data_IF_631546166208
#
_entry.id   IF_631546166208
#
_cell.length_a   1.000
_cell.length_b   1.000
_cell.length_c   1.000
_cell.angle_alpha   90.00
_cell.angle_beta   90.00
_cell.angle_gamma   90.00
#
_symmetry.space_group_name_H-M   'P 1'
#
loop_
_entity.id
_entity.type
_entity.pdbx_description
1 polymer ?
#
# COMPACT_ATOMS: atom_id res chain seq x y z
N UNK A 1 18.71 3.87 -10.09
CA UNK A 1 18.26 4.65 -9.24
C UNK A 1 16.55 5.21 -9.94
N UNK A 2 15.56 4.37 -9.01
CA UNK A 2 14.27 4.60 -9.57
C UNK A 2 13.56 6.33 -9.37
N UNK A 3 13.78 7.26 -10.11
CA UNK A 3 12.90 8.76 -9.97
C UNK A 3 11.55 8.62 -8.91
N UNK A 4 11.33 8.98 -7.83
CA UNK A 4 9.88 9.18 -7.21
C UNK A 4 9.57 10.93 -7.86
N UNK A 5 8.32 10.42 -8.32
CA UNK A 5 7.44 11.91 -8.98
C UNK A 5 6.08 11.68 -7.99
N UNK A 6 5.61 12.55 -7.57
CA UNK A 6 4.64 13.18 -7.05
C UNK A 6 3.39 13.57 -8.10
N UNK A 7 1.93 13.34 -7.93
CA UNK A 7 1.14 13.79 -8.88
C UNK A 7 0.73 15.17 -9.44
N UNK A 8 1.51 16.26 -8.59
CA UNK A 8 1.63 17.42 -8.86
C UNK A 8 2.91 17.89 -9.97
N UNK A 9 4.24 17.01 -9.80
CA UNK A 9 5.17 16.75 -10.79
C UNK A 9 4.84 15.98 -11.69
N UNK A 10 4.68 15.02 -11.93
CA UNK A 10 3.55 14.08 -13.06
C UNK A 10 2.82 15.17 -13.59
N UNK A 11 1.78 15.73 -13.27
CA UNK A 11 1.36 16.34 -14.11
C UNK A 11 1.77 17.90 -14.83
N UNK A 12 2.59 17.55 -15.01
CA UNK A 12 3.76 19.01 -15.71
C UNK A 12 4.14 18.84 -16.79
N UNK A 13 4.01 17.03 -16.68
CA UNK A 13 4.42 15.79 -18.14
C UNK A 13 3.06 15.99 -18.98
N UNK A 14 2.22 16.54 -18.96
CA UNK A 14 1.38 16.32 -19.99
C UNK A 14 1.22 16.28 -21.55
N UNK A 15 2.18 16.80 -21.74
CA UNK A 15 2.66 17.14 -23.32
C UNK A 15 2.09 18.36 -24.14
N UNK A 16 1.48 19.13 -22.95
CA UNK A 16 1.43 20.52 -23.46
C UNK A 16 2.54 21.43 -24.22
N UNK A 17 3.84 21.00 -23.21
CA UNK A 17 5.20 21.84 -23.62
C UNK A 17 5.87 20.30 -24.55
N UNK A 18 6.06 20.91 -25.65
CA UNK A 18 6.56 19.84 -26.72
C UNK A 18 7.75 19.68 -26.60
N UNK A 19 8.68 20.27 -25.77
CA UNK A 19 10.05 20.01 -25.24
C UNK A 19 10.19 19.07 -24.61
N UNK A 20 8.64 18.97 -23.40
CA UNK A 20 9.03 17.88 -22.30
C UNK A 20 8.87 16.96 -23.05
N UNK A 21 9.12 15.27 -22.10
CA UNK A 21 8.51 14.33 -22.08
C UNK A 21 7.08 14.30 -21.56
N UNK A 22 6.03 13.30 -22.00
CA UNK A 22 5.22 12.91 -21.60
C UNK A 22 5.20 11.25 -21.38
N UNK A 23 4.33 11.72 -19.43
CA UNK A 23 4.18 10.56 -18.55
C UNK A 23 3.10 10.42 -18.51
N UNK A 24 3.12 8.60 -18.10
CA UNK A 24 1.42 8.15 -17.83
C UNK A 24 2.13 7.60 -16.65
N UNK A 25 1.07 7.65 -15.36
CA UNK A 25 1.41 6.64 -14.23
C UNK A 25 0.41 5.58 -14.37
N UNK A 26 0.77 4.21 -14.28
CA UNK A 26 -0.34 2.95 -13.89
C UNK A 26 0.20 2.26 -13.08
N UNK A 27 -0.46 1.80 -12.08
CA UNK A 27 -0.59 1.45 -10.69
C UNK A 27 0.71 1.99 -10.08
N UNK A 28 0.93 3.05 -10.02
CA UNK A 28 2.12 3.15 -9.57
C UNK A 28 3.77 3.45 -10.21
N UNK A 29 3.97 3.09 -11.14
CA UNK A 29 4.47 2.76 -11.85
C UNK A 29 4.29 4.31 -13.15
N UNK A 30 5.66 4.66 -13.22
CA UNK A 30 5.84 6.01 -14.62
C UNK A 30 6.46 5.22 -15.51
N UNK A 31 5.77 5.10 -16.67
CA UNK A 31 5.98 5.31 -17.54
C UNK A 31 6.61 6.99 -18.81
N UNK A 32 7.42 6.80 -19.78
CA UNK A 32 7.93 7.25 -20.54
C UNK A 32 6.97 7.00 -22.07
N UNK A 33 5.79 7.75 -22.45
CA UNK A 33 4.97 7.71 -23.58
C UNK A 33 5.42 8.54 -24.61
N UNK A 34 6.49 9.44 -24.57
CA UNK A 34 7.29 10.30 -25.33
C UNK A 34 7.23 9.92 -27.17
N UNK A 35 7.48 8.58 -27.17
CA UNK A 35 7.71 8.11 -28.31
C UNK A 35 6.35 7.99 -29.18
N UNK A 36 4.86 8.09 -27.97
CA UNK A 36 3.33 8.05 -28.65
C UNK A 36 3.41 9.41 -28.44
N UNK A 37 3.68 10.83 -28.80
CA UNK A 37 3.09 11.76 -28.62
C UNK A 37 1.76 12.40 -29.05
N UNK A 38 1.64 11.78 -30.56
CA UNK A 38 0.56 11.80 -31.24
C UNK A 38 -0.75 10.99 -30.90
N UNK A 39 -0.69 10.47 -29.77
CA UNK A 39 -1.41 9.42 -28.97
C UNK A 39 -2.06 10.08 -27.68
N UNK A 40 -1.05 10.39 -26.83
CA UNK A 40 -0.84 11.20 -25.36
C UNK A 40 -0.31 12.36 -25.04
N UNK A 41 0.07 12.98 -25.93
CA UNK A 41 -0.31 14.41 -26.48
C UNK A 41 -1.14 15.31 -26.48
N UNK A 42 -0.83 16.81 -26.39
CA UNK A 42 -2.28 17.66 -26.62
C UNK A 42 -2.92 17.34 -28.10
N UNK A 43 -3.81 17.06 -28.02
CA UNK A 43 -4.64 16.88 -29.23
C UNK A 43 -5.13 15.36 -29.16
N UNK A 44 -4.11 14.25 -29.17
CA UNK A 44 -4.44 13.16 -29.12
C UNK A 44 -5.90 12.26 -28.70
N UNK A 45 -6.08 11.28 -28.85
CA UNK A 45 -7.41 10.66 -28.63
C UNK A 45 -7.51 10.39 -26.73
N UNK A 46 -6.00 10.28 -26.55
CA UNK A 46 -5.55 9.80 -25.13
C UNK A 46 -4.67 10.83 -24.38
N UNK A 47 -5.38 12.49 -25.14
CA UNK A 47 -4.59 12.94 -24.33
C UNK A 47 -4.62 12.75 -22.69
N UNK A 48 -6.03 12.69 -22.18
CA UNK A 48 -6.70 13.23 -21.07
C UNK A 48 -5.77 12.00 -19.89
N UNK A 49 -5.05 11.30 -20.33
CA UNK A 49 -3.96 10.62 -19.27
C UNK A 49 -2.56 10.94 -19.05
N UNK A 50 -2.11 11.65 -20.07
CA UNK A 50 -1.02 12.03 -19.95
C UNK A 50 -0.81 13.40 -18.95
N UNK A 51 0.02 12.89 -17.72
CA UNK A 51 0.63 13.52 -16.61
C UNK A 51 -0.26 12.88 -15.66
N UNK A 52 -1.36 11.81 -15.89
CA UNK A 52 -1.67 11.52 -14.45
C UNK A 52 -1.53 10.01 -14.14
N UNK A 53 -2.21 9.62 -13.28
CA UNK A 53 -2.07 8.13 -13.18
C UNK A 53 -4.02 7.12 -13.65
N UNK A 54 -3.80 6.56 -14.22
CA UNK A 54 -5.10 5.55 -15.64
C UNK A 54 -5.07 4.62 -15.09
N UNK A 55 -4.46 3.58 -14.07
CA UNK A 55 -5.04 2.88 -13.45
C UNK A 55 -6.59 1.95 -13.67
N UNK A 56 -7.04 2.80 -13.07
CA UNK A 56 -8.98 3.12 -13.05
C UNK A 56 -9.42 3.00 -14.33
N UNK A 57 -9.23 4.04 -15.34
CA UNK A 57 -9.15 4.42 -16.54
C UNK A 57 -9.01 3.12 -17.26
N UNK A 58 -7.73 2.40 -17.21
CA UNK A 58 -7.17 1.28 -18.56
C UNK A 58 -8.06 0.27 -17.66
N UNK A 59 -8.14 -0.33 -16.23
CA UNK A 59 -9.15 -1.26 -15.66
C UNK A 59 -10.35 -1.35 -16.27
N UNK A 60 -11.05 -0.32 -16.32
CA UNK A 60 -12.86 -0.04 -16.64
C UNK A 60 -12.60 0.34 -18.30
N UNK A 61 -11.43 0.34 -19.07
CA UNK A 61 -11.61 0.78 -20.27
C UNK A 61 -12.31 1.69 -20.57
N UNK A 62 -12.18 2.95 -20.19
CA UNK A 62 -12.68 4.27 -20.19
C UNK A 62 -11.73 5.23 -20.35
N UNK A 63 -11.80 5.97 -21.25
CA UNK A 63 -11.02 7.15 -21.66
C UNK A 63 -11.68 8.57 -21.17
N UNK A 64 -11.94 8.70 -19.63
CA UNK A 64 -12.38 9.54 -19.21
C UNK A 64 -11.20 10.05 -17.72
N UNK A 65 -11.92 11.59 -17.72
CA UNK A 65 -10.77 12.32 -16.57
C UNK A 65 -11.55 11.47 -15.24
N UNK A 66 -12.56 11.73 -15.06
CA UNK A 66 -12.98 10.71 -13.40
C UNK A 66 -12.16 9.25 -13.27
N UNK A 67 -12.09 8.74 -14.07
CA UNK A 67 -11.64 7.83 -14.05
C UNK A 67 -9.48 7.47 -14.02
N UNK A 68 -9.25 8.69 -14.02
CA UNK A 68 -7.45 8.96 -13.96
C UNK A 68 -7.52 9.22 -12.50
N UNK A 69 -7.18 7.79 -11.66
CA UNK A 69 -7.27 8.00 -10.43
C UNK A 69 -6.72 5.99 -10.32
N UNK A 70 -6.12 6.19 -8.43
CA UNK A 70 -5.78 5.31 -8.27
C UNK A 70 -6.29 4.22 -7.76
N UNK A 71 -7.95 4.63 -7.62
CA UNK A 71 -8.48 3.47 -6.91
C UNK A 71 -9.23 2.75 -7.57
N UNK A 72 -8.48 1.38 -7.17
CA UNK A 72 -9.39 0.08 -8.03
C UNK A 72 -10.16 -0.48 -6.62
N UNK A 73 -11.16 0.14 -5.71
CA UNK A 73 -11.76 -0.90 -4.79
C UNK A 73 -12.48 -1.33 -5.21
N UNK A 74 -13.71 -0.46 -6.26
CA UNK A 74 -14.86 -1.10 -6.94
C UNK A 74 -14.50 -1.24 -8.31
N UNK A 75 -13.55 -2.07 -8.92
CA UNK A 75 -12.91 -3.15 -9.87
C UNK A 75 -13.31 -4.42 -9.63
N UNK A 76 -13.77 -5.09 -10.73
CA UNK A 76 -13.49 -6.27 -10.40
C UNK A 76 -12.86 -7.25 -10.79
N UNK A 77 -12.55 -8.17 -10.51
CA UNK A 77 -11.11 -9.67 -10.65
C UNK A 77 -11.15 -9.78 -12.12
N UNK A 78 -12.11 -9.38 -13.39
CA UNK A 78 -12.28 -9.19 -14.76
C UNK A 78 -11.29 -7.95 -14.62
N UNK A 79 -11.67 -6.37 -14.73
CA UNK A 79 -11.13 -5.30 -14.63
C UNK A 79 -9.74 -5.39 -14.21
N UNK A 80 -9.36 -5.85 -13.27
CA UNK A 80 -8.09 -5.89 -12.80
C UNK A 80 -7.05 -6.69 -13.79
N UNK A 81 -7.59 -7.77 -13.90
CA UNK A 81 -7.03 -8.94 -15.00
C UNK A 81 -6.58 -8.03 -16.48
N UNK A 82 -7.81 -7.18 -17.03
CA UNK A 82 -7.52 -6.12 -17.71
C UNK A 82 -6.10 -5.04 -17.52
N UNK A 83 -6.18 -4.67 -16.56
CA UNK A 83 -5.15 -3.83 -16.25
C UNK A 83 -3.96 -4.53 -15.94
N UNK A 84 -3.82 -5.59 -15.25
CA UNK A 84 -2.34 -6.23 -15.79
C UNK A 84 -1.92 -6.64 -16.67
N UNK A 85 -3.16 -6.93 -17.81
CA UNK A 85 -2.88 -6.80 -19.31
C UNK A 85 -1.89 -5.99 -20.19
N UNK A 86 -2.44 -4.60 -19.49
CA UNK A 86 -2.60 -3.22 -20.18
C UNK A 86 -0.99 -2.88 -19.54
N UNK A 87 -0.91 -3.40 -18.14
CA UNK A 87 0.57 -2.94 -17.33
C UNK A 87 1.65 -4.22 -18.62
N UNK A 88 1.33 -5.21 -18.69
CA UNK A 88 2.46 -5.68 -19.55
C UNK A 88 2.53 -5.31 -20.38
N UNK A 89 1.71 -4.91 -21.52
CA UNK A 89 2.10 -4.07 -22.57
C UNK A 89 2.89 -3.22 -22.47
N UNK A 90 2.04 -2.13 -21.38
CA UNK A 90 3.15 -0.96 -21.43
C UNK A 90 4.65 -1.04 -20.67
N UNK A 91 4.99 -2.37 -20.16
CA UNK A 91 6.15 -2.64 -19.51
C UNK A 91 6.74 -2.71 -20.92
N UNK A 92 6.63 -3.74 -22.22
CA UNK A 92 6.75 -3.91 -23.44
C UNK A 92 7.30 -2.80 -24.45
N UNK A 93 6.12 -1.77 -24.31
CA UNK A 93 6.25 -0.78 -25.30
C UNK A 93 6.84 0.33 -24.89
N UNK A 94 6.97 0.86 -23.26
CA UNK A 94 7.48 2.03 -23.20
C UNK A 94 8.55 2.46 -21.87
N UNK A 95 9.27 2.62 -21.66
CA UNK A 95 10.15 2.86 -20.98
C UNK A 95 9.98 3.23 -19.31
N UNK A 96 10.10 2.30 -18.21
CA UNK A 96 10.07 2.56 -16.85
C UNK A 96 10.76 3.59 -16.51
N UNK A 97 10.41 4.87 -15.83
CA UNK A 97 11.08 6.15 -16.03
C UNK A 97 11.56 6.53 -13.95
N UNK A 98 10.09 5.63 -13.08
CA UNK A 98 9.92 5.79 -11.95
C UNK A 98 8.76 5.36 -11.37
N UNK A 99 8.23 5.52 -10.12
CA UNK A 99 7.66 5.49 -9.78
C UNK A 99 6.46 6.98 -8.75
N UNK A 100 5.04 6.81 -9.04
CA UNK A 100 4.44 8.11 -8.65
C UNK A 100 4.20 7.56 -6.39
N UNK A 101 4.36 8.70 -6.43
CA UNK A 101 4.10 8.65 -4.32
C UNK A 101 2.95 8.43 -4.32
N UNK A 102 2.31 7.24 -3.69
CA UNK A 102 1.14 6.90 -3.18
C UNK A 102 1.16 7.89 -1.86
N UNK A 103 -0.34 9.15 -1.96
CA UNK A 103 -0.18 9.88 -0.32
C UNK A 103 -0.93 8.61 0.64
N UNK A 104 0.29 7.76 0.96
CA UNK A 104 -0.64 6.52 1.71
C UNK A 104 0.95 5.73 1.65
N UNK A 105 1.23 5.34 0.86
CA UNK A 105 2.33 4.47 1.03
C UNK A 105 4.13 4.64 1.35
N UNK A 106 3.86 5.06 2.78
CA UNK A 106 5.82 5.06 3.09
C UNK A 106 6.28 4.18 2.05
N UNK A 107 7.34 4.26 1.84
CA UNK A 107 8.49 3.71 0.98
C UNK A 107 9.06 2.61 1.64
N UNK A 108 8.57 1.60 2.05
CA UNK A 108 8.68 0.36 2.84
C UNK A 108 10.69 0.06 1.70
N UNK A 109 11.29 1.15 2.44
CA UNK A 109 12.85 0.58 1.87
C UNK A 109 12.60 -0.75 2.86
N UNK A 110 13.34 -1.76 1.96
CA UNK A 110 13.51 -3.16 2.38
C UNK A 110 14.49 -3.16 3.52
N UNK A 111 14.16 -2.72 4.48
CA UNK A 111 14.74 -2.72 5.53
C UNK A 111 15.37 -4.38 6.24
N UNK A 112 16.10 -4.80 6.27
CA UNK A 112 16.29 -6.26 6.54
C UNK A 112 16.28 -6.93 7.82
N UNK A 113 15.78 -5.51 8.57
CA UNK A 113 15.76 -5.87 10.22
C UNK A 113 13.96 -5.86 10.53
N UNK A 114 13.07 -6.10 9.04
CA UNK A 114 11.86 -6.52 9.46
C UNK A 114 11.50 -7.82 10.34
N UNK A 115 12.24 -8.74 10.39
CA UNK A 115 12.53 -10.11 11.11
C UNK A 115 12.50 -9.87 12.65
N UNK A 116 13.00 -8.71 13.46
CA UNK A 116 12.69 -8.39 14.51
C UNK A 116 11.13 -7.71 14.72
N UNK A 117 10.10 -7.77 14.23
CA UNK A 117 8.96 -6.86 14.47
C UNK A 117 7.97 -7.32 14.29
N UNK A 118 7.80 -8.95 13.90
CA UNK A 118 6.63 -9.57 13.80
C UNK A 118 6.54 -10.80 15.01
N UNK A 119 6.76 -10.19 16.12
CA UNK A 119 6.71 -11.14 17.82
C UNK A 119 4.75 -11.13 17.68
N UNK A 120 4.33 -12.08 17.33
CA UNK A 120 3.06 -12.14 17.43
C UNK A 120 2.17 -12.25 19.17
N UNK A 121 3.32 -11.44 19.95
CA UNK A 121 3.04 -11.09 21.35
C UNK A 121 1.71 -9.53 21.32
N UNK A 122 0.48 -10.16 21.20
CA UNK A 122 -0.61 -9.08 22.08
C UNK A 122 -0.19 -8.99 22.88
N UNK A 123 0.20 -7.53 23.57
CA UNK A 123 0.60 -7.08 25.07
C UNK A 123 -0.94 -7.62 26.05
N UNK A 124 -1.64 -7.82 25.58
CA UNK A 124 -2.74 -8.47 26.89
C UNK A 124 -1.92 -10.08 27.28
N UNK A 125 -1.28 -10.76 26.80
CA UNK A 125 -0.90 -11.92 27.05
C UNK A 125 -0.08 -12.37 27.91
N UNK A 126 0.80 -11.01 28.16
CA UNK A 126 2.00 -11.50 29.38
C UNK A 126 1.22 -10.61 30.65
N UNK A 127 0.27 -9.74 30.13
CA UNK A 127 -0.34 -8.84 31.64
C UNK A 127 -0.79 -10.39 31.95
N UNK A 128 -1.76 -11.26 31.40
CA UNK A 128 -2.65 -12.04 31.67
C UNK A 128 -1.97 -12.94 32.52
N UNK A 129 -1.02 -13.53 31.92
CA UNK A 129 0.49 -14.86 32.59
C UNK A 129 0.15 -14.44 33.85
N UNK A 130 1.07 -13.13 34.31
CA UNK A 130 1.04 -12.21 35.38
C UNK A 130 0.44 -12.57 36.20
N UNK A 131 -1.19 -11.74 36.23
CA UNK A 131 -2.07 -11.74 36.53
C UNK A 131 -2.69 -13.35 37.21
N UNK A 132 -2.98 -14.28 36.44
CA UNK A 132 -2.90 -15.87 36.38
C UNK A 132 -1.93 -16.37 37.56
N UNK A 133 -0.61 -16.09 37.55
CA UNK A 133 0.32 -16.64 38.27
C UNK A 133 0.11 -16.25 39.58
N UNK A 134 -0.36 -14.59 40.25
CA UNK A 134 -0.17 -13.71 41.10
C UNK A 134 -1.61 -13.90 41.58
N UNK A 135 -2.79 -14.45 40.81
CA UNK A 135 -4.16 -15.08 41.69
C UNK A 135 -3.77 -16.34 42.32
N UNK A 136 -3.22 -17.46 41.24
CA UNK A 136 -2.79 -18.38 41.83
C UNK A 136 -2.14 -18.15 43.48
N UNK A 137 -0.52 -17.71 42.96
CA UNK A 137 0.11 -17.32 44.27
C UNK A 137 -0.87 -16.60 45.56
N UNK A 138 -1.81 -15.86 45.32
CA UNK A 138 -2.74 -15.03 46.22
C UNK A 138 -3.61 -16.14 46.84
N UNK A 139 -4.39 -17.28 46.13
CA UNK A 139 -5.72 -18.28 46.45
C UNK A 139 -4.34 -19.46 47.16
N UNK A 140 -3.02 -19.97 47.02
CA UNK A 140 -2.66 -20.77 47.92
C UNK A 140 -1.94 -20.32 48.89
N UNK A 141 -1.62 -18.45 49.21
CA UNK A 141 -1.37 -18.09 50.74
C UNK A 141 -2.50 -17.98 51.40
N UNK A 142 -3.85 -17.65 50.95
CA UNK A 142 -5.29 -17.35 51.70
C UNK A 142 -5.41 -19.20 51.95
N UNK A 143 -5.80 -20.14 51.36
CA UNK A 143 -5.51 -21.13 51.99
C UNK A 143 -4.22 -21.89 53.07
N UNK A 144 -3.10 -21.20 53.01
CA UNK A 144 -2.28 -21.77 53.74
C UNK A 144 -2.54 -21.02 54.88
N UNK A 145 -3.14 -19.92 54.79
CA UNK A 145 -3.42 -19.28 56.55
C UNK A 145 -4.15 -19.33 57.15
N UNK A 146 -6.20 -20.13 55.85
CA UNK A 146 -6.80 -20.94 56.98
C UNK A 146 -6.26 -22.03 57.36
N UNK A 147 -5.20 -22.74 56.66
CA UNK A 147 -5.25 -24.02 57.51
C UNK A 147 -3.86 -23.65 58.81
N UNK A 148 -3.31 -22.74 58.60
CA UNK A 148 -2.59 -22.23 60.03
C UNK A 148 -3.32 -21.32 61.35
N UNK A 149 -4.33 -20.92 60.66
CA UNK A 149 -5.61 -20.52 61.44
C UNK A 149 -6.51 -21.53 62.20
N UNK A 150 -6.30 -22.62 61.84
CA UNK A 150 -7.21 -23.52 62.37
C UNK A 150 -6.70 -23.84 63.90
N UNK A 151 -6.69 -23.79 65.16
CA UNK A 151 -6.73 -24.31 66.15
C UNK A 151 -7.24 -25.81 66.04
N UNK A 152 -6.22 -27.05 65.64
CA UNK A 152 -6.05 -27.96 66.34
C UNK A 152 -5.35 -27.77 68.07
N UNK A 153 -6.07 -27.21 68.80
CA UNK A 153 -6.28 -27.18 70.29
C UNK A 153 -7.36 -27.76 70.86
N UNK A 154 -7.59 -29.05 70.52
CA UNK A 154 -7.93 -29.29 71.49
C UNK A 154 -7.50 -30.53 72.35
N UNK A 155 -6.82 -30.16 73.18
CA UNK A 155 -7.00 -31.38 74.43
C UNK A 155 -7.81 -31.25 75.09
#
# INVERSE_FOLDING_TARGET
MSRTFTASELSMYDGSDGDKPVYIAVKGIVYDVSAARDFYGKGGPYEIFAGRECSRALAIMKVDLAACNDNLADCTAQQLKTLEDWITKFNSKYAMVGKLAHEGCKSQVDDPTMFLRSSPFTPGLVATLVVVVLLTILGAYILYLEIKSSPHGEL
#
